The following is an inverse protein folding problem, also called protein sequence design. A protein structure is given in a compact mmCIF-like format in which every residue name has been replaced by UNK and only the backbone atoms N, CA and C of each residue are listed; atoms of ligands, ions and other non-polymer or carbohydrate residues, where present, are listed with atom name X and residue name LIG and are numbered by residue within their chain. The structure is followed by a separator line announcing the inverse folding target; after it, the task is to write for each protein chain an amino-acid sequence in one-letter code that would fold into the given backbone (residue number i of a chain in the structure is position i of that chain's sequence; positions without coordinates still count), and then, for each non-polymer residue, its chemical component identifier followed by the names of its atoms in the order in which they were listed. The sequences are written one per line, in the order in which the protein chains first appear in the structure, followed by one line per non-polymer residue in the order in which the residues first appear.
data_IF_309840292892
#
_entry.id   IF_309840292892
#
_cell.length_a   1.000
_cell.length_b   1.000
_cell.length_c   1.000
_cell.angle_alpha   90.00
_cell.angle_beta   90.00
_cell.angle_gamma   90.00
#
_symmetry.space_group_name_H-M   'P 1'
#
loop_
_entity.id
_entity.type
_entity.pdbx_description
1 polymer ?
#
# COMPACT_ATOMS: atom_id res chain seq x y z
N UNK A 1 -38.93 10.33 -9.62
CA UNK A 1 -38.06 11.08 -8.37
C UNK A 1 -37.40 10.14 -7.58
N UNK A 2 -37.80 9.29 -7.10
CA UNK A 2 -37.50 8.75 -6.03
C UNK A 2 -36.97 7.19 -6.55
N UNK A 3 -37.32 6.78 -7.61
CA UNK A 3 -36.40 6.16 -7.96
C UNK A 3 -35.07 5.94 -8.59
N UNK A 4 -35.23 7.59 -9.19
CA UNK A 4 -33.85 8.36 -9.31
C UNK A 4 -33.05 7.82 -8.22
N UNK A 5 -33.11 8.51 -7.05
CA UNK A 5 -32.72 8.72 -5.76
C UNK A 5 -31.93 7.52 -5.38
N UNK A 6 -33.05 6.25 -5.38
CA UNK A 6 -32.69 5.30 -5.45
C UNK A 6 -31.28 4.41 -6.15
N UNK A 7 -31.58 4.94 -7.62
CA UNK A 7 -30.65 4.31 -8.72
C UNK A 7 -29.28 5.19 -8.41
N UNK A 8 -29.09 6.25 -7.74
CA UNK A 8 -27.78 7.00 -7.65
C UNK A 8 -27.29 6.23 -6.20
N UNK A 9 -27.74 5.98 -5.33
CA UNK A 9 -27.47 5.74 -4.46
C UNK A 9 -26.46 3.72 -4.62
N UNK A 10 -27.52 3.33 -5.42
CA UNK A 10 -27.05 2.21 -5.66
C UNK A 10 -25.55 2.13 -6.29
N UNK A 11 -25.82 3.38 -7.40
CA UNK A 11 -24.07 3.43 -7.98
C UNK A 11 -23.29 3.89 -7.60
N UNK A 12 -23.78 4.50 -6.27
CA UNK A 12 -22.45 5.24 -5.86
C UNK A 12 -22.13 4.19 -4.75
N UNK A 13 -22.55 3.12 -3.95
CA UNK A 13 -22.06 2.18 -3.55
C UNK A 13 -21.37 1.08 -4.34
N UNK A 14 -21.71 0.96 -5.68
CA UNK A 14 -20.87 0.24 -6.60
C UNK A 14 -19.87 0.67 -7.07
N UNK A 15 -19.69 1.88 -7.13
CA UNK A 15 -18.54 2.57 -7.52
C UNK A 15 -17.43 2.71 -5.74
N UNK A 16 -17.96 2.78 -4.90
CA UNK A 16 -17.40 2.55 -3.83
C UNK A 16 -16.64 1.29 -3.19
N UNK A 17 -17.51 -0.05 -3.58
CA UNK A 17 -16.88 -1.03 -3.57
C UNK A 17 -15.39 -1.18 -4.51
N UNK A 18 -16.15 -1.10 -5.96
CA UNK A 18 -14.63 -0.98 -6.89
C UNK A 18 -13.84 -0.32 -6.50
N UNK A 19 -13.67 1.10 -6.25
CA UNK A 19 -12.98 1.87 -5.95
C UNK A 19 -12.20 0.97 -5.02
N UNK A 20 -12.61 0.15 -3.80
CA UNK A 20 -11.99 -0.59 -2.49
C UNK A 20 -11.42 -1.55 -3.01
N UNK A 21 -11.72 -2.28 -3.45
CA UNK A 21 -11.40 -3.26 -4.09
C UNK A 21 -10.36 -3.20 -5.52
N UNK A 22 -10.02 -1.78 -5.96
CA UNK A 22 -8.82 -1.82 -6.61
C UNK A 22 -7.68 -1.22 -6.07
N UNK A 23 -8.35 -0.38 -4.85
CA UNK A 23 -7.24 -0.17 -4.23
C UNK A 23 -6.67 -0.93 -3.29
N UNK A 24 -7.44 -2.09 -3.23
CA UNK A 24 -6.60 -3.45 -2.46
C UNK A 24 -5.84 -4.03 -3.31
N UNK A 25 -5.96 -4.33 -4.68
CA UNK A 25 -4.87 -5.07 -5.52
C UNK A 25 -3.75 -4.03 -5.47
N UNK A 26 -3.67 -2.55 -5.49
CA UNK A 26 -2.63 -1.68 -5.53
C UNK A 26 -1.91 -1.76 -4.50
N UNK A 27 -2.39 -2.27 -3.44
CA UNK A 27 -1.98 -2.27 -2.29
C UNK A 27 -1.06 -3.60 -2.01
N UNK A 28 -1.67 -4.55 -2.37
CA UNK A 28 -1.26 -6.14 -3.17
C UNK A 28 0.08 -6.25 -3.48
N UNK A 29 0.18 -5.32 -4.67
CA UNK A 29 1.87 -5.03 -5.53
C UNK A 29 2.32 -4.40 -4.53
N UNK A 30 2.19 -3.31 -3.71
CA UNK A 30 3.35 -2.92 -3.14
C UNK A 30 3.93 -3.44 -1.89
N UNK A 31 2.76 -4.49 -1.54
CA UNK A 31 3.41 -5.27 -0.49
C UNK A 31 4.21 -6.13 -0.94
N UNK A 32 3.85 -6.85 -2.47
CA UNK A 32 5.30 -7.74 -3.42
C UNK A 32 6.11 -7.52 -3.47
N UNK A 33 6.21 -5.56 -3.38
CA UNK A 33 7.61 -4.83 -3.95
C UNK A 33 7.95 -4.64 -2.73
N UNK A 34 7.63 -3.98 -1.52
CA UNK A 34 8.33 -4.02 -0.23
C UNK A 34 9.06 -5.33 0.19
N UNK A 35 8.28 -7.14 -0.31
CA UNK A 35 8.77 -7.57 0.50
C UNK A 35 10.06 -8.27 -0.08
N UNK A 36 9.76 -7.76 -2.05
CA UNK A 36 11.05 -7.98 -2.95
C UNK A 36 12.65 -7.61 -2.24
N UNK A 37 12.09 -5.79 -1.43
CA UNK A 37 13.60 -5.52 -1.19
C UNK A 37 13.55 -5.46 0.31
N UNK A 38 13.38 -6.21 1.23
CA UNK A 38 13.20 -6.52 2.38
C UNK A 38 14.71 -8.06 2.36
N UNK A 39 15.22 -8.01 3.51
CA UNK A 39 16.56 -8.88 3.20
C UNK A 39 16.17 -10.12 4.13
N UNK A 40 16.76 -10.88 3.12
CA UNK A 40 16.18 -12.93 3.25
C UNK A 40 15.84 -12.98 4.53
N UNK A 41 17.85 -12.80 4.93
CA UNK A 41 17.72 -13.54 6.34
C UNK A 41 17.00 -12.19 7.70
N UNK A 42 16.38 -11.59 7.26
CA UNK A 42 15.50 -11.48 8.28
C UNK A 42 14.02 -11.76 7.84
N UNK A 43 13.40 -13.00 7.67
CA UNK A 43 12.50 -13.90 7.52
C UNK A 43 11.04 -13.08 8.48
N UNK A 44 11.36 -12.55 9.31
CA UNK A 44 9.85 -12.33 9.96
C UNK A 44 10.15 -10.32 9.61
N UNK A 45 11.39 -10.39 9.51
CA UNK A 45 11.04 -8.60 8.88
C UNK A 45 9.44 -8.89 7.24
N UNK A 46 10.28 -9.80 6.49
CA UNK A 46 10.09 -10.18 5.24
C UNK A 46 8.46 -10.38 5.72
N UNK A 47 8.38 -10.74 6.40
CA UNK A 47 6.55 -11.77 6.66
C UNK A 47 5.69 -10.73 7.43
N UNK A 48 6.05 -9.67 7.98
CA UNK A 48 5.45 -8.70 9.02
C UNK A 48 4.64 -7.86 8.08
N UNK A 49 5.10 -7.51 6.50
CA UNK A 49 4.70 -6.63 5.76
C UNK A 49 2.86 -6.52 5.59
N UNK A 50 2.40 -5.98 5.86
CA UNK A 50 0.93 -5.43 6.13
C UNK A 50 0.42 -4.24 5.54
N UNK A 51 -1.01 -4.27 4.76
CA UNK A 51 -1.46 -3.38 4.47
C UNK A 51 -3.12 -3.35 4.80
N UNK A 52 -3.69 -2.12 5.47
CA UNK A 52 -5.13 -2.13 5.22
C UNK A 52 -5.44 -0.87 4.02
N UNK A 53 -6.86 -1.01 3.66
CA UNK A 53 -7.69 0.15 3.18
C UNK A 53 -8.89 0.98 3.39
N UNK A 54 -8.74 2.72 4.08
CA UNK A 54 -9.32 2.90 4.36
C UNK A 54 -10.15 3.79 3.43
N UNK A 55 -11.52 4.21 3.76
CA UNK A 55 -11.97 5.53 2.92
C UNK A 55 -12.30 6.23 4.29
N UNK A 56 -11.83 7.68 3.70
CA UNK A 56 -12.52 8.95 4.53
C UNK A 56 -13.11 10.02 3.76
N UNK A 57 -13.93 10.55 3.59
CA UNK A 57 -14.86 11.14 2.41
C UNK A 57 -14.26 11.25 1.22
N UNK A 58 -14.43 11.86 0.44
CA UNK A 58 -13.43 11.04 -1.15
C UNK A 58 -12.58 10.68 -1.35
N UNK A 59 -11.81 10.12 -0.16
CA UNK A 59 -10.14 10.12 -0.41
C UNK A 59 -10.24 8.58 0.23
N UNK A 60 -9.90 7.72 -0.53
CA UNK A 60 -8.81 6.20 -0.10
C UNK A 60 -7.83 6.48 0.06
N UNK A 61 -7.09 6.02 1.58
CA UNK A 61 -5.84 5.69 1.68
C UNK A 61 -5.47 4.24 1.99
N UNK A 62 -4.29 3.94 1.05
CA UNK A 62 -3.73 2.51 1.26
C UNK A 62 -2.87 2.99 2.51
N UNK A 63 -2.38 2.01 3.80
CA UNK A 63 -1.53 2.10 4.61
C UNK A 63 -0.67 1.13 4.68
N UNK A 64 0.55 1.15 4.58
CA UNK A 64 1.25 -0.21 4.48
C UNK A 64 2.45 -0.19 5.58
N UNK A 65 2.79 -0.98 6.49
CA UNK A 65 3.20 -1.10 7.29
C UNK A 65 3.83 -2.02 7.80
N UNK A 66 4.92 -1.93 9.10
CA UNK A 66 5.64 -3.27 9.22
C UNK A 66 5.47 -3.85 10.84
N UNK A 67 4.87 -4.77 11.57
CA UNK A 67 4.51 -5.02 12.57
C UNK A 67 5.82 -5.70 13.51
N UNK A 68 6.82 -5.77 12.70
CA UNK A 68 8.50 -6.10 13.26
C UNK A 68 8.85 -4.55 14.08
N UNK A 69 9.06 -4.67 15.53
CA UNK A 69 9.49 -3.35 16.07
C UNK A 69 11.03 -3.09 15.90
N UNK A 70 11.83 -3.82 14.84
CA UNK A 70 13.19 -3.30 14.36
C UNK A 70 12.67 -2.87 13.04
N UNK A 71 12.12 -2.88 12.36
CA UNK A 71 11.22 -2.22 11.10
C UNK A 71 12.15 -1.12 11.28
N UNK A 72 11.89 -0.28 11.46
CA UNK A 72 12.23 1.38 11.39
C UNK A 72 14.01 1.40 11.75
N UNK A 73 14.31 0.38 11.99
CA UNK A 73 15.80 0.68 11.91
C UNK A 73 16.20 -0.12 10.42
N UNK A 74 15.88 -1.36 10.06
CA UNK A 74 16.43 -1.76 8.79
C UNK A 74 16.18 -0.57 7.76
N UNK A 75 14.65 0.17 7.79
CA UNK A 75 14.55 1.12 6.72
C UNK A 75 15.45 2.35 6.86
N UNK A 76 15.77 3.03 8.12
CA UNK A 76 16.15 4.29 8.24
C UNK A 76 17.98 3.72 8.57
N UNK A 77 17.89 2.57 8.66
CA UNK A 77 19.64 2.66 9.33
C UNK A 77 19.49 2.79 11.10
N UNK A 78 20.45 2.24 11.21
CA UNK A 78 20.75 3.14 12.79
C UNK A 78 22.82 3.29 13.47
N UNK A 79 22.58 4.14 14.77
CA UNK A 79 23.94 4.09 15.35
C UNK A 79 24.19 2.84 15.36
N UNK A 80 25.85 2.68 15.81
CA UNK A 80 26.45 1.18 16.26
C UNK A 80 26.99 2.21 17.94
N UNK A 81 26.27 1.55 18.93
CA UNK A 81 26.86 2.13 19.97
C UNK A 81 27.43 1.28 20.96
N UNK A 82 28.64 1.49 21.32
CA UNK A 82 29.66 0.75 22.18
C UNK A 82 30.05 1.44 23.55
N UNK A 83 30.01 0.99 24.49
CA UNK A 83 29.70 1.63 26.04
C UNK A 83 29.75 2.84 25.51
N UNK A 84 28.37 3.06 25.33
CA UNK A 84 27.59 4.87 25.16
C UNK A 84 27.89 5.46 24.76
N UNK A 85 29.27 5.50 23.42
CA UNK A 85 29.00 6.04 22.72
C UNK A 85 28.87 5.61 21.40
N UNK A 86 29.04 6.47 19.95
CA UNK A 86 28.50 6.15 18.61
C UNK A 86 29.65 5.88 17.86
N UNK A 87 30.19 4.67 17.58
CA UNK A 87 31.45 3.81 17.04
C UNK A 87 31.42 3.93 15.66
N UNK A 88 29.70 3.99 15.11
CA UNK A 88 29.15 4.17 13.59
C UNK A 88 28.41 4.06 13.19
N UNK A 89 27.94 3.65 12.36
CA UNK A 89 26.42 4.01 11.24
C UNK A 89 26.12 2.60 10.46
N UNK A 90 24.77 1.60 10.81
CA UNK A 90 24.22 0.99 9.46
C UNK A 90 23.30 2.06 8.67
N UNK A 91 23.96 1.52 7.82
CA UNK A 91 22.85 2.33 5.98
C UNK A 91 21.61 1.31 6.32
N UNK A 92 20.90 2.57 6.15
CA UNK A 92 19.52 2.15 6.18
C UNK A 92 19.16 1.31 4.65
N UNK A 93 18.00 0.41 4.05
CA UNK A 93 17.57 -0.46 3.06
C UNK A 93 16.26 0.40 2.39
N UNK A 94 15.90 1.42 3.50
CA UNK A 94 14.52 2.02 2.75
C UNK A 94 13.77 1.41 1.38
N UNK A 95 13.35 0.07 2.06
CA UNK A 95 11.92 -1.07 1.75
C UNK A 95 11.20 0.10 0.98
N UNK A 96 10.78 0.60 2.19
CA UNK A 96 9.71 1.44 2.03
C UNK A 96 9.44 2.74 1.24
N UNK A 97 10.58 3.36 1.49
CA UNK A 97 10.71 4.48 0.58
C UNK A 97 10.83 3.99 -1.01
N UNK A 98 11.95 3.13 -0.73
CA UNK A 98 11.94 3.07 -2.20
C UNK A 98 10.89 2.10 -3.17
N UNK A 99 9.87 1.58 -2.70
CA UNK A 99 8.55 1.14 -2.83
C UNK A 99 7.62 2.27 -2.75
N UNK A 100 7.17 3.08 -2.09
CA UNK A 100 6.53 4.63 -2.06
C UNK A 100 6.81 5.07 -3.38
N UNK A 101 7.87 5.25 -3.43
CA UNK A 101 8.42 5.85 -5.11
C UNK A 101 7.71 5.02 -6.06
N UNK A 102 8.34 4.02 -6.17
CA UNK A 102 7.69 3.22 -7.51
C UNK A 102 6.09 3.39 -7.49
N UNK A 103 5.40 2.92 -6.47
CA UNK A 103 3.77 3.01 -6.40
C UNK A 103 3.51 4.74 -7.15
N UNK A 104 3.92 5.58 -6.26
CA UNK A 104 3.75 7.29 -6.96
C UNK A 104 3.45 7.04 -8.51
N UNK A 105 4.62 6.65 -9.08
CA UNK A 105 4.76 6.34 -10.53
C UNK A 105 4.06 5.37 -11.29
N UNK A 106 3.36 3.97 -10.35
CA UNK A 106 2.74 3.34 -11.49
C UNK A 106 1.29 3.35 -10.93
N UNK A 107 0.75 3.77 -9.86
CA UNK A 107 -0.40 3.28 -9.03
C UNK A 107 -1.59 4.72 -9.96
N UNK A 108 -1.14 5.97 -10.39
CA UNK A 108 -2.21 6.04 -11.18
C UNK A 108 -2.98 5.48 -12.71
N UNK A 109 -1.28 5.23 -13.52
CA UNK A 109 -1.97 4.11 -14.52
C UNK A 109 -2.95 3.32 -14.06
N UNK A 110 -2.28 2.04 -12.93
CA UNK A 110 -3.10 0.98 -12.67
C UNK A 110 -4.40 1.11 -12.34
N UNK A 111 -4.75 2.06 -11.60
CA UNK A 111 -5.73 2.13 -10.73
C UNK A 111 -6.74 2.88 -12.17
N UNK A 112 -6.85 3.65 -13.27
CA UNK A 112 -7.04 4.28 -14.13
C UNK A 112 -7.88 2.44 -15.37
N UNK A 113 -6.50 1.53 -15.08
CA UNK A 113 -6.71 0.34 -16.28
C UNK A 113 -7.38 -0.51 -15.22
N UNK A 114 -7.51 -0.67 -14.03
CA UNK A 114 -7.85 -1.25 -12.86
C UNK A 114 -9.92 -1.46 -12.93
N UNK A 115 -9.70 -0.18 -12.39
CA UNK A 115 -11.47 1.06 -12.84
C UNK A 115 -11.95 0.87 -14.27
N UNK A 116 -11.22 0.35 -14.65
CA UNK A 116 -12.08 0.65 -16.17
C UNK A 116 -12.13 -1.27 -16.44
N UNK A 117 -11.23 -1.73 -16.43
CA UNK A 117 -11.86 -3.51 -16.00
C UNK A 117 -12.82 -3.96 -15.68
N UNK A 118 -13.00 -3.32 -13.95
CA UNK A 118 -14.02 -3.07 -13.19
C UNK A 118 -15.32 -3.11 -13.41
N UNK A 119 -15.21 -1.54 -14.60
CA UNK A 119 -16.63 -0.92 -15.12
C UNK A 119 -17.45 -2.11 -16.39
N UNK A 120 -16.26 -2.79 -17.57
CA UNK A 120 -16.85 -3.80 -17.94
C UNK A 120 -17.01 -4.72 -17.49
N UNK A 121 -16.29 -5.51 -16.08
CA UNK A 121 -16.65 -6.54 -15.78
C UNK A 121 -18.63 -6.11 -15.47
N UNK A 122 -18.98 -5.29 -14.99
CA UNK A 122 -20.15 -4.98 -13.72
C UNK A 122 -20.91 -4.39 -14.61
N UNK A 123 -20.90 -3.81 -16.22
CA UNK A 123 -21.74 -2.77 -17.38
C UNK A 123 -21.61 -3.36 -18.22
N UNK A 124 -20.76 -4.34 -18.60
CA UNK A 124 -20.29 -4.76 -20.12
C UNK A 124 -19.47 -3.76 -21.11
N UNK A 125 -19.59 -3.91 -22.05
CA UNK A 125 -19.22 -3.34 -23.02
C UNK A 125 -19.59 -2.20 -23.60
#
# INVERSE_FOLDING_TARGET
MRLLKQQLVELNKIAHQVQMRVAGRIAQLAIRKVKKLTPVDTGNLRNNWKYYVMSKGDTIYIHIYNQAEYASFVENGHRIVVAGQTVGWVEGRFMLKLTMDDMRRIAPNMWQREIEKEMRRIFGD
#
